data_IF_157041151225
#
_entry.id   IF_157041151225
#
_cell.length_a   1.000
_cell.length_b   1.000
_cell.length_c   1.000
_cell.angle_alpha   90.00
_cell.angle_beta   90.00
_cell.angle_gamma   90.00
#
_symmetry.space_group_name_H-M   'P 1'
#
loop_
_entity.id
_entity.type
_entity.pdbx_description
1 polymer ?
#
# COMPACT_ATOMS: atom_id res chain seq x y z
N UNK A 1 10.36 -16.06 22.85
CA UNK A 1 9.41 -16.39 21.49
C UNK A 1 10.82 -15.99 20.68
N UNK A 2 11.15 -16.42 19.45
CA UNK A 2 12.45 -15.62 18.71
C UNK A 2 11.74 -14.48 17.99
N UNK A 3 12.51 -13.48 17.46
CA UNK A 3 11.91 -12.36 17.45
C UNK A 3 11.18 -12.68 15.98
N UNK A 4 10.06 -11.92 15.36
CA UNK A 4 9.86 -12.65 13.86
C UNK A 4 10.71 -12.01 12.93
N UNK A 5 11.15 -13.20 12.00
CA UNK A 5 11.88 -13.08 10.81
C UNK A 5 11.64 -11.67 10.07
N UNK A 6 12.47 -10.99 10.34
CA UNK A 6 12.52 -9.62 8.99
C UNK A 6 12.42 -9.76 7.91
N UNK A 7 11.46 -8.82 7.57
CA UNK A 7 10.62 -8.92 6.56
C UNK A 7 11.48 -8.30 4.93
N UNK A 8 11.81 -8.95 4.01
CA UNK A 8 12.17 -8.34 2.93
C UNK A 8 11.20 -8.19 1.82
N UNK A 9 10.84 -6.76 1.76
CA UNK A 9 9.75 -5.92 0.89
C UNK A 9 10.12 -5.75 -0.63
N UNK A 10 9.21 -5.81 -1.50
CA UNK A 10 9.34 -5.38 -3.13
C UNK A 10 8.31 -4.25 -2.75
N UNK A 11 8.87 -2.87 -3.54
CA UNK A 11 7.82 -1.43 -3.23
C UNK A 11 7.79 -1.15 -4.75
N UNK A 12 6.86 -1.13 -5.67
CA UNK A 12 7.06 -0.62 -6.78
C UNK A 12 5.87 1.02 -6.63
N UNK A 13 6.47 1.62 -7.53
CA UNK A 13 6.21 3.73 -7.45
C UNK A 13 6.72 4.42 -6.13
N UNK A 14 7.89 3.64 -5.83
CA UNK A 14 8.64 4.56 -4.93
C UNK A 14 9.52 6.16 -4.95
N UNK A 15 9.12 6.45 -6.08
CA UNK A 15 9.56 7.88 -6.50
C UNK A 15 8.11 8.71 -6.51
N UNK A 16 7.38 7.76 -6.08
CA UNK A 16 5.38 8.73 -6.17
C UNK A 16 5.31 9.27 -4.96
N UNK A 17 4.31 10.11 -4.73
CA UNK A 17 4.39 10.94 -3.59
C UNK A 17 3.95 9.63 -2.26
N UNK A 18 2.99 9.02 -2.89
CA UNK A 18 2.86 8.27 -1.44
C UNK A 18 3.75 6.73 -1.20
N UNK A 19 4.40 6.63 -2.74
CA UNK A 19 5.72 5.69 -2.58
C UNK A 19 6.93 6.19 -1.97
N UNK A 20 7.25 7.69 -1.76
CA UNK A 20 8.56 7.94 -1.04
C UNK A 20 7.97 8.00 0.23
N UNK A 21 7.40 8.96 0.94
CA UNK A 21 6.90 8.26 2.00
C UNK A 21 6.55 6.82 3.10
N UNK A 22 5.92 5.98 1.46
CA UNK A 22 6.08 4.34 2.13
C UNK A 22 7.61 4.21 2.30
N UNK A 23 8.85 4.19 1.43
CA UNK A 23 10.01 3.77 1.32
C UNK A 23 10.08 4.48 2.70
N UNK A 24 10.34 5.62 2.89
CA UNK A 24 10.77 6.40 4.34
C UNK A 24 10.34 5.38 5.77
N UNK A 25 9.08 5.20 5.52
CA UNK A 25 8.92 4.86 6.65
C UNK A 25 8.87 2.88 6.79
N UNK A 26 9.35 2.31 5.56
CA UNK A 26 9.78 0.58 5.56
C UNK A 26 11.27 0.73 5.95
N UNK A 27 11.90 1.89 5.06
CA UNK A 27 13.38 1.91 5.80
C UNK A 27 13.58 1.74 7.65
N UNK A 28 12.63 3.05 8.02
CA UNK A 28 12.62 2.97 9.36
C UNK A 28 11.95 1.64 10.41
N UNK A 29 11.65 0.77 9.85
CA UNK A 29 10.49 -0.25 10.26
C UNK A 29 11.96 -1.04 10.87
N UNK A 30 12.11 -1.78 12.56
CA UNK A 30 13.09 -2.61 12.78
C UNK A 30 12.50 -4.06 11.87
N UNK A 31 11.40 -4.57 11.77
CA UNK A 31 10.95 -5.52 11.32
C UNK A 31 11.04 -5.86 9.71
N UNK A 32 11.36 -4.83 9.26
CA UNK A 32 12.18 -4.72 7.55
C UNK A 32 13.88 -5.35 7.70
N UNK A 33 14.24 -5.85 7.06
CA UNK A 33 15.34 -6.78 6.59
C UNK A 33 15.72 -5.34 5.26
N UNK A 34 14.63 -5.62 4.18
CA UNK A 34 15.37 -5.30 3.22
C UNK A 34 14.30 -4.60 2.25
N UNK A 35 14.36 -3.69 1.74
CA UNK A 35 13.22 -3.09 0.73
C UNK A 35 14.11 -3.20 -0.94
N UNK A 36 13.06 -4.02 -1.34
CA UNK A 36 14.12 -3.92 -2.98
C UNK A 36 12.86 -2.43 -3.84
N UNK A 37 13.34 -1.75 -3.80
CA UNK A 37 12.68 -0.38 -4.74
C UNK A 37 12.19 -0.77 -6.43
N UNK A 38 11.25 -1.18 -6.69
CA UNK A 38 10.76 -1.38 -8.32
C UNK A 38 10.41 -0.27 -9.30
N UNK A 39 11.59 0.18 -9.42
CA UNK A 39 11.58 1.54 -10.69
C UNK A 39 11.66 1.46 -12.26
N UNK A 40 11.44 2.76 -12.55
CA UNK A 40 11.94 2.59 -14.03
C UNK A 40 13.27 3.58 -14.29
N UNK A 41 13.83 4.12 -13.03
CA UNK A 41 14.81 5.47 -13.61
C UNK A 41 15.39 5.35 -11.66
N UNK A 42 16.69 5.23 -11.70
CA UNK A 42 17.15 5.28 -10.75
C UNK A 42 16.99 6.31 -9.46
N UNK A 43 16.54 6.11 -8.10
CA UNK A 43 15.98 6.96 -7.20
C UNK A 43 16.78 8.01 -6.70
N UNK A 44 18.28 8.12 -7.01
CA UNK A 44 19.49 9.14 -6.63
C UNK A 44 19.03 8.73 -4.61
N UNK A 45 18.87 7.92 -4.48
CA UNK A 45 18.67 7.47 -3.22
C UNK A 45 19.70 6.21 -2.71
N UNK A 46 20.54 6.03 -1.39
CA UNK A 46 21.58 4.87 -0.78
C UNK A 46 20.83 4.97 0.72
N UNK A 47 20.82 3.82 0.96
CA UNK A 47 20.57 3.09 2.44
C UNK A 47 21.05 1.82 2.25
N UNK A 48 21.57 1.30 3.59
CA UNK A 48 21.52 -0.23 3.66
C UNK A 48 21.12 -1.29 3.33
N UNK A 49 19.93 -0.66 3.62
CA UNK A 49 18.94 -1.78 3.89
C UNK A 49 17.97 -1.74 2.51
N UNK A 50 18.22 -0.79 1.22
CA UNK A 50 17.59 -0.15 0.11
C UNK A 50 18.40 -0.93 -0.70
N UNK A 51 17.21 -1.44 -1.69
CA UNK A 51 18.34 -1.97 -3.50
C UNK A 51 17.14 -1.67 -4.18
N UNK A 52 17.79 -0.61 -5.17
CA UNK A 52 17.18 -0.32 -6.19
C UNK A 52 17.16 -1.09 -7.55
N UNK A 53 15.90 -1.53 -8.10
CA UNK A 53 16.22 -2.12 -9.71
C UNK A 53 15.26 -1.56 -10.58
N UNK A 54 16.33 -1.44 -11.38
CA UNK A 54 15.70 -0.79 -12.59
C UNK A 54 14.97 -2.01 -13.45
N UNK A 55 13.66 -1.43 -13.84
CA UNK A 55 13.34 -2.36 -14.80
C UNK A 55 12.37 -1.73 -15.46
N UNK A 56 11.75 -2.32 -16.46
CA UNK A 56 11.02 -2.17 -17.69
C UNK A 56 9.32 -2.80 -17.27
N UNK A 57 8.41 -2.42 -17.34
CA UNK A 57 7.36 -2.79 -16.18
C UNK A 57 6.62 -3.49 -17.38
N UNK A 58 6.36 -3.81 -18.60
CA UNK A 58 6.34 -4.56 -19.56
C UNK A 58 6.98 -5.84 -19.74
N UNK A 59 8.58 -5.53 -18.86
CA UNK A 59 8.59 -6.88 -19.17
C UNK A 59 9.32 -7.33 -16.96
N UNK A 60 7.91 -6.71 -16.51
CA UNK A 60 8.57 -6.88 -14.61
C UNK A 60 8.61 -8.59 -13.94
N UNK A 61 7.40 -9.53 -14.73
CA UNK A 61 7.65 -11.00 -14.86
C UNK A 61 9.31 -11.84 -15.27
N UNK A 62 9.44 -11.44 -16.35
CA UNK A 62 11.02 -11.75 -16.50
C UNK A 62 11.78 -11.15 -15.97
N UNK A 63 12.10 -9.92 -15.54
CA UNK A 63 13.55 -9.10 -15.12
C UNK A 63 13.32 -9.02 -13.55
N UNK A 64 12.24 -9.90 -12.90
CA UNK A 64 12.86 -10.46 -11.00
C UNK A 64 12.22 -11.67 -10.92
N UNK A 65 12.33 -12.50 -12.06
CA UNK A 65 12.37 -13.91 -11.79
C UNK A 65 13.25 -14.39 -10.72
N UNK A 66 12.85 -15.62 -9.98
CA UNK A 66 13.90 -16.11 -8.95
C UNK A 66 13.67 -14.78 -7.88
N UNK A 67 12.94 -13.77 -7.31
CA UNK A 67 13.55 -12.87 -6.49
C UNK A 67 11.95 -13.83 -5.78
N UNK A 68 12.50 -13.54 -4.43
CA UNK A 68 12.09 -13.83 -3.19
C UNK A 68 11.35 -12.74 -2.47
N UNK A 69 10.29 -12.62 -1.48
CA UNK A 69 9.73 -11.37 -0.61
C UNK A 69 8.61 -11.86 0.09
N UNK A 70 8.53 -11.20 1.48
CA UNK A 70 7.27 -11.78 2.38
C UNK A 70 5.98 -10.65 1.56
N UNK A 71 6.64 -9.66 1.79
CA UNK A 71 5.21 -8.68 1.20
C UNK A 71 5.46 -7.93 0.30
N UNK A 72 4.39 -7.40 -0.37
CA UNK A 72 4.50 -6.20 -1.98
C UNK A 72 3.67 -5.38 -1.57
N UNK A 73 4.26 -4.24 -1.83
CA UNK A 73 3.40 -3.33 -1.69
C UNK A 73 4.24 -2.35 -3.33
N UNK A 74 2.50 -1.75 -3.36
CA UNK A 74 2.50 -1.32 -5.16
C UNK A 74 1.59 -0.35 -4.48
N UNK A 75 2.74 1.24 -4.71
CA UNK A 75 2.06 2.62 -4.98
C UNK A 75 2.03 3.44 -6.43
N UNK A 76 1.95 2.23 -7.25
CA UNK A 76 1.95 2.67 -8.86
C UNK A 76 0.64 3.31 -8.97
N UNK A 77 0.93 4.44 -9.92
CA UNK A 77 -0.23 5.51 -10.14
C UNK A 77 0.06 6.40 -11.15
N UNK A 78 -0.68 6.80 -11.96
CA UNK A 78 -0.45 8.42 -12.30
C UNK A 78 -1.52 9.06 -12.25
N UNK A 79 -2.19 10.15 -13.43
CA UNK A 79 -3.09 10.88 -13.80
C UNK A 79 -3.02 10.91 -15.19
N UNK A 80 -4.45 11.02 -15.82
CA UNK A 80 -4.66 10.83 -17.12
C UNK A 80 -4.15 11.89 -17.66
N UNK A 81 -3.71 13.24 -16.91
CA UNK A 81 -3.21 14.27 -17.67
C UNK A 81 -1.30 13.74 -17.71
N UNK A 82 -0.58 12.87 -17.23
CA UNK A 82 0.61 12.45 -16.86
C UNK A 82 0.53 11.50 -17.98
N UNK A 83 -0.57 10.78 -17.53
CA UNK A 83 -0.46 9.47 -19.02
C UNK A 83 -0.45 9.80 -20.60
N UNK A 84 -1.48 11.35 -20.45
CA UNK A 84 -1.30 11.48 -22.29
C UNK A 84 -3.10 10.76 -22.41
N UNK A 85 -3.56 9.97 -22.28
CA UNK A 85 -4.86 8.93 -22.39
C UNK A 85 -5.12 8.28 -21.27
N UNK A 86 -6.64 7.45 -21.74
CA UNK A 86 -7.32 6.64 -21.27
C UNK A 86 -6.45 5.85 -21.14
N UNK A 87 -6.44 5.23 -22.14
CA UNK A 87 -5.23 4.06 -22.53
C UNK A 87 -4.27 3.38 -21.77
N UNK A 88 -3.16 4.45 -21.45
CA UNK A 88 -1.76 4.72 -21.20
C UNK A 88 -2.33 4.36 -19.71
N UNK A 89 -3.40 5.49 -19.08
CA UNK A 89 -3.36 5.46 -17.70
C UNK A 89 -3.94 4.19 -17.11
N UNK A 90 -5.17 3.29 -17.97
CA UNK A 90 -5.22 1.88 -17.56
C UNK A 90 -4.08 1.53 -17.68
N UNK A 91 -3.11 1.12 -18.90
CA UNK A 91 -1.92 0.74 -18.58
C UNK A 91 -0.85 0.66 -17.09
N UNK A 92 -0.85 1.89 -16.76
CA UNK A 92 -0.12 1.80 -15.73
C UNK A 92 -0.89 1.54 -14.64
N UNK A 93 -1.90 2.10 -14.82
CA UNK A 93 -2.77 1.76 -13.43
C UNK A 93 -3.68 0.45 -12.83
N UNK A 94 -3.56 -0.12 -13.74
CA UNK A 94 -4.39 -1.80 -14.10
C UNK A 94 -3.03 -2.72 -14.57
N UNK A 95 -2.67 -2.77 -15.72
CA UNK A 95 -1.71 -3.57 -16.20
C UNK A 95 -0.67 -3.93 -15.65
N UNK A 96 0.28 -3.22 -15.35
CA UNK A 96 1.50 -2.67 -14.37
C UNK A 96 1.24 -3.30 -13.12
N UNK A 97 0.42 -2.84 -12.40
CA UNK A 97 -0.04 -3.13 -11.19
C UNK A 97 -0.40 -4.61 -10.92
N UNK A 98 -1.33 -4.89 -11.93
CA UNK A 98 -1.54 -6.65 -11.79
C UNK A 98 -0.39 -7.58 -12.11
N UNK A 99 0.51 -6.88 -12.96
CA UNK A 99 1.90 -8.01 -13.47
C UNK A 99 3.30 -7.32 -12.09
N UNK A 100 2.54 -6.84 -11.65
CA UNK A 100 3.59 -6.73 -10.22
C UNK A 100 2.93 -7.26 -9.36
N UNK A 101 1.55 -7.64 -9.27
CA UNK A 101 1.28 -8.45 -8.23
C UNK A 101 1.15 -10.00 -8.21
N UNK A 102 0.98 -10.41 -9.49
CA UNK A 102 1.87 -11.43 -10.34
C UNK A 102 3.14 -12.18 -10.07
N UNK A 103 3.84 -11.14 -10.16
CA UNK A 103 5.51 -11.15 -10.36
C UNK A 103 5.81 -11.08 -8.47
N UNK A 104 4.98 -10.33 -8.01
CA UNK A 104 5.28 -10.42 -6.11
C UNK A 104 4.67 -12.25 -5.69
N UNK A 105 3.29 -12.72 -5.90
CA UNK A 105 2.98 -13.95 -6.06
C UNK A 105 4.52 -14.74 -6.30
N UNK A 106 4.75 -14.92 -7.33
CA UNK A 106 6.05 -15.76 -8.59
C UNK A 106 7.10 -15.79 -7.08
N UNK A 107 7.17 -14.87 -6.52
CA UNK A 107 8.11 -14.42 -5.42
C UNK A 107 8.14 -14.91 -4.30
N UNK A 108 7.15 -15.64 -3.81
CA UNK A 108 5.90 -16.11 -3.07
C UNK A 108 5.84 -15.04 -2.13
N UNK A 109 5.20 -13.57 -1.50
CA UNK A 109 4.70 -12.57 -0.91
C UNK A 109 3.65 -13.24 -0.63
N UNK A 110 3.57 -13.49 0.46
CA UNK A 110 1.67 -13.80 1.30
C UNK A 110 0.92 -12.33 1.29
N UNK A 111 1.57 -11.69 1.33
CA UNK A 111 0.80 -10.06 1.52
C UNK A 111 1.28 -9.07 0.86
N UNK A 112 0.42 -8.31 0.30
CA UNK A 112 0.05 -7.54 -0.68
C UNK A 112 -0.73 -6.39 -0.29
N UNK A 113 -0.04 -5.27 -0.24
CA UNK A 113 -0.57 -3.92 0.31
C UNK A 113 -0.51 -2.98 -1.58
N UNK A 114 -1.49 -2.23 -1.29
CA UNK A 114 -2.15 -1.41 -2.96
C UNK A 114 -2.91 -0.05 -2.36
N UNK A 115 -2.06 0.85 -2.97
CA UNK A 115 -2.86 2.13 -3.12
C UNK A 115 -3.79 2.31 -3.86
N UNK A 116 -4.83 2.42 -3.95
CA UNK A 116 -6.17 2.93 -4.68
C UNK A 116 -6.69 4.30 -4.42
N UNK A 117 -7.96 4.46 -4.38
CA UNK A 117 -8.80 5.68 -4.89
C UNK A 117 -10.07 5.73 -3.50
N UNK A 118 -10.10 6.31 -2.74
CA UNK A 118 -11.86 6.50 -2.30
C UNK A 118 -13.04 6.40 -3.52
N UNK A 119 -14.09 5.60 -2.98
CA UNK A 119 -14.96 5.77 -4.30
C UNK A 119 -14.53 4.99 -5.43
N UNK A 120 -13.53 4.08 -5.14
CA UNK A 120 -13.53 3.06 -6.24
C UNK A 120 -14.42 2.12 -6.52
N UNK A 121 -15.03 2.05 -7.88
CA UNK A 121 -16.65 1.29 -8.09
C UNK A 121 -16.55 1.68 -9.29
N UNK A 122 -17.34 0.11 -9.98
CA UNK A 122 -17.56 -0.52 -11.42
C UNK A 122 -18.33 0.08 -11.85
N UNK A 123 -19.47 0.67 -11.35
CA UNK A 123 -20.46 1.62 -11.26
C UNK A 123 -20.38 3.16 -11.67
N UNK A 124 -19.02 3.50 -11.19
CA UNK A 124 -18.72 4.89 -10.84
C UNK A 124 -19.04 5.87 -12.69
N UNK A 125 -19.71 6.79 -12.72
CA UNK A 125 -19.52 7.96 -13.70
C UNK A 125 -18.20 8.12 -13.60
N UNK A 126 -17.29 7.96 -12.94
CA UNK A 126 -15.96 8.65 -13.24
C UNK A 126 -15.23 7.19 -13.49
N UNK A 127 -14.34 7.70 -15.02
CA UNK A 127 -13.21 6.41 -15.72
C UNK A 127 -12.61 6.29 -14.97
N UNK A 128 -11.55 7.10 -14.06
CA UNK A 128 -10.90 7.31 -13.12
C UNK A 128 -11.16 6.32 -11.86
N UNK A 129 -12.52 6.54 -11.03
CA UNK A 129 -13.22 5.64 -10.41
C UNK A 129 -13.53 4.31 -10.93
N UNK A 130 -13.86 4.00 -11.94
CA UNK A 130 -14.07 2.78 -12.78
C UNK A 130 -12.60 1.97 -12.98
N UNK A 131 -11.40 2.49 -13.16
CA UNK A 131 -10.53 2.24 -13.52
C UNK A 131 -9.39 2.00 -12.32
N UNK A 132 -9.93 2.47 -11.23
CA UNK A 132 -9.66 1.94 -9.73
C UNK A 132 -9.91 0.80 -9.45
N UNK A 133 -11.36 0.44 -9.44
CA UNK A 133 -12.03 -0.70 -9.07
C UNK A 133 -11.82 -1.84 -10.07
N UNK A 134 -11.18 -1.48 -11.48
CA UNK A 134 -10.85 -2.63 -12.52
C UNK A 134 -9.30 -3.48 -11.32
N UNK A 135 -8.63 -2.45 -11.38
CA UNK A 135 -7.25 -2.52 -10.66
C UNK A 135 -7.25 -3.26 -9.47
N UNK A 136 -8.07 -3.00 -8.82
CA UNK A 136 -8.59 -3.98 -7.49
C UNK A 136 -9.10 -5.40 -7.33
N UNK A 137 -10.16 -5.38 -8.77
CA UNK A 137 -10.49 -6.87 -9.11
C UNK A 137 -9.68 -7.70 -9.54
N UNK A 138 -8.50 -6.81 -10.31
CA UNK A 138 -7.46 -7.65 -11.27
C UNK A 138 -6.40 -8.06 -9.50
N UNK A 139 -6.07 -7.22 -8.79
CA UNK A 139 -5.31 -7.95 -7.77
C UNK A 139 -5.86 -8.74 -7.11
N UNK A 140 -6.95 -8.81 -6.92
CA UNK A 140 -7.80 -9.76 -6.09
C UNK A 140 -8.01 -11.45 -6.28
N UNK A 141 -8.03 -10.79 -7.85
CA UNK A 141 -7.89 -12.58 -8.10
C UNK A 141 -6.61 -13.22 -8.77
N UNK A 142 -5.27 -12.39 -8.03
CA UNK A 142 -4.16 -12.98 -8.37
C UNK A 142 -3.83 -14.02 -6.75
N UNK A 143 -4.78 -13.49 -5.60
CA UNK A 143 -4.99 -14.92 -4.36
C UNK A 143 -3.84 -14.52 -3.23
N UNK A 144 -3.62 -13.72 -3.28
CA UNK A 144 -2.59 -12.99 -1.91
C UNK A 144 -3.55 -13.53 -0.33
N UNK A 145 -2.60 -14.69 0.38
CA UNK A 145 -3.14 -14.99 1.56
C UNK A 145 -3.66 -13.64 2.71
N UNK A 146 -3.19 -12.23 2.34
CA UNK A 146 -3.30 -11.40 2.95
C UNK A 146 -3.46 -10.14 1.53
N UNK A 147 -4.43 -9.37 1.32
CA UNK A 147 -4.51 -8.37 0.20
C UNK A 147 -5.08 -7.06 1.04
N UNK A 148 -4.20 -5.97 1.47
CA UNK A 148 -4.54 -4.80 1.73
C UNK A 148 -4.72 -3.38 0.85
N UNK A 149 -6.19 -3.03 0.40
CA UNK A 149 -6.44 -2.13 -0.54
C UNK A 149 -6.86 -0.90 0.37
N UNK A 150 -5.56 0.39 0.12
CA UNK A 150 -5.91 1.67 1.16
C UNK A 150 -6.69 2.24 0.03
N UNK A 151 -8.01 2.85 0.33
CA UNK A 151 -8.59 3.62 -0.67
C UNK A 151 -8.43 5.09 0.39
N UNK A 152 -7.34 5.82 -0.06
CA UNK A 152 -7.74 7.21 0.60
C UNK A 152 -8.33 7.97 -0.33
N UNK A 153 -8.73 9.49 0.18
CA UNK A 153 -9.63 10.80 -0.42
C UNK A 153 -8.50 11.47 -1.14
N UNK A 154 -8.66 12.63 -1.09
CA UNK A 154 -7.74 13.74 -1.66
C UNK A 154 -6.38 13.48 -0.88
N UNK A 155 -5.39 13.07 -1.47
CA UNK A 155 -3.86 13.08 -0.79
C UNK A 155 -3.24 14.97 -0.50
N UNK A 156 -2.81 14.93 0.19
CA UNK A 156 -2.74 15.88 0.98
C UNK A 156 -0.88 16.01 1.18
N UNK A 157 -0.11 16.90 0.12
CA UNK A 157 1.31 16.34 0.42
C UNK A 157 1.82 17.30 -0.96
N UNK A 158 3.09 18.11 -0.56
CA UNK A 158 3.63 18.66 -1.46
C UNK A 158 4.39 17.72 -2.84
N UNK A 159 4.13 17.88 -3.87
CA UNK A 159 4.49 17.54 -5.36
C UNK A 159 5.38 18.64 -5.53
N UNK A 160 6.63 18.42 -6.47
CA UNK A 160 7.14 18.79 -6.97
C UNK A 160 6.93 19.81 -8.42
N UNK A 161 5.58 19.29 -8.90
CA UNK A 161 4.47 20.00 -9.82
C UNK A 161 3.11 20.07 -9.28
N UNK A 162 3.17 20.57 -8.11
CA UNK A 162 1.96 21.55 -7.43
C UNK A 162 1.95 22.78 -8.51
N UNK A 163 0.13 22.80 -8.67
CA UNK A 163 -0.70 23.82 -9.61
C UNK A 163 -1.20 24.69 -7.91
N UNK A 164 -1.52 25.95 -8.26
CA UNK A 164 -2.35 26.64 -7.86
C UNK A 164 -3.75 26.16 -6.89
N UNK A 165 -4.26 25.27 -7.69
CA UNK A 165 -5.19 24.74 -7.47
C UNK A 165 -5.26 23.19 -6.52
N UNK A 166 -4.22 23.12 -6.37
CA UNK A 166 -4.11 21.83 -5.83
C UNK A 166 -3.34 21.97 -4.26
N UNK A 167 -2.75 23.69 -4.01
CA UNK A 167 -2.55 24.42 -3.30
C UNK A 167 -4.00 25.03 -2.35
N UNK A 168 -4.91 25.35 -2.87
CA UNK A 168 -6.20 25.49 -2.97
C UNK A 168 -6.92 24.42 -1.83
N UNK A 169 -6.49 23.26 -1.98
CA UNK A 169 -7.59 22.33 -1.36
C UNK A 169 -6.62 21.28 -0.27
N UNK A 170 -5.47 21.88 -0.34
CA UNK A 170 -4.40 21.78 0.58
C UNK A 170 -5.06 22.28 1.87
N UNK A 171 -5.40 23.81 1.85
CA UNK A 171 -5.96 24.96 2.75
C UNK A 171 -7.52 24.50 3.17
N UNK A 172 -7.98 23.88 2.24
CA UNK A 172 -9.48 24.36 2.23
C UNK A 172 -10.06 22.63 2.94
N UNK A 173 -9.40 21.79 2.43
CA UNK A 173 -9.45 20.22 2.79
C UNK A 173 -9.37 19.69 4.49
N UNK A 174 -8.41 20.21 5.31
CA UNK A 174 -8.54 20.40 6.60
C UNK A 174 -9.65 20.82 7.30
N UNK A 175 -10.03 21.70 6.83
CA UNK A 175 -11.26 23.05 7.01
C UNK A 175 -12.43 22.06 7.31
N UNK A 176 -12.48 21.41 5.73
CA UNK A 176 -14.08 20.58 5.72
C UNK A 176 -13.63 19.39 6.03
N UNK A 177 -12.39 18.98 5.95
CA UNK A 177 -12.87 17.55 7.25
C UNK A 177 -13.84 17.36 7.94
N UNK A 178 -13.97 17.86 9.35
CA UNK A 178 -14.59 17.66 10.63
C UNK A 178 -16.18 17.18 9.53
N UNK A 179 -16.46 18.27 8.37
CA UNK A 179 -17.68 18.09 7.99
C UNK A 179 -18.32 16.75 7.27
N UNK A 180 -16.91 16.16 6.61
CA UNK A 180 -17.27 14.79 6.06
C UNK A 180 -17.18 13.78 6.86
N UNK A 181 -18.54 13.08 7.72
CA UNK A 181 -19.07 12.38 8.83
C UNK A 181 -19.85 11.21 7.66
N UNK A 182 -19.88 10.11 8.23
CA UNK A 182 -21.10 8.78 7.76
C UNK A 182 -20.08 8.74 6.58
N UNK A 183 -20.85 8.52 5.77
CA UNK A 183 -20.91 7.68 4.15
C UNK A 183 -19.37 8.83 3.58
N UNK A 184 -19.30 10.00 3.77
CA UNK A 184 -18.69 11.29 3.11
C UNK A 184 -17.49 10.91 3.81
N UNK A 185 -17.12 10.13 5.08
CA UNK A 185 -15.82 10.53 5.27
C UNK A 185 -14.71 9.55 4.54
N UNK A 186 -14.76 9.00 3.46
CA UNK A 186 -14.23 8.05 3.62
C UNK A 186 -13.35 9.47 2.20
N UNK A 187 -13.68 10.28 1.93
CA UNK A 187 -13.23 11.82 0.85
C UNK A 187 -12.80 12.96 1.82
N UNK A 188 -12.42 12.50 3.22
CA UNK A 188 -11.81 13.63 4.07
C UNK A 188 -10.19 13.41 3.30
N UNK A 189 -9.42 14.54 3.28
CA UNK A 189 -7.82 14.76 2.95
C UNK A 189 -7.19 14.08 3.96
N UNK A 190 -6.21 13.53 3.04
CA UNK A 190 -5.61 12.45 4.26
C UNK A 190 -3.54 12.86 3.86
N UNK A 191 -2.75 13.20 5.04
CA UNK A 191 -1.33 13.08 4.38
C UNK A 191 -1.02 12.37 3.56
N UNK A 192 -0.25 12.34 2.49
CA UNK A 192 0.44 11.54 1.85
C UNK A 192 1.99 10.27 3.28
N UNK A 193 2.17 11.01 4.11
CA UNK A 193 2.97 10.92 5.34
C UNK A 193 2.08 9.42 5.97
N UNK A 194 0.83 10.03 6.42
CA UNK A 194 -0.02 9.06 7.05
C UNK A 194 -0.24 7.83 6.18
N UNK A 195 -0.90 7.87 4.91
CA UNK A 195 -0.52 6.55 3.75
C UNK A 195 0.44 5.99 3.59
N UNK A 196 1.84 6.54 3.45
CA UNK A 196 3.24 5.95 3.58
C UNK A 196 3.38 5.39 4.87
N UNK A 197 2.44 5.76 6.19
CA UNK A 197 2.90 4.91 7.69
C UNK A 197 2.17 3.44 7.17
N UNK A 198 0.98 4.21 6.90
CA UNK A 198 -0.32 2.96 6.73
C UNK A 198 -0.02 1.93 6.22
N UNK A 199 0.91 1.96 5.03
CA UNK A 199 1.42 0.82 4.51
C UNK A 199 1.80 -0.04 5.65
N UNK A 200 3.00 0.50 6.63
CA UNK A 200 3.61 -0.63 7.69
C UNK A 200 2.82 -0.90 8.57
N UNK A 201 1.70 -0.13 8.90
CA UNK A 201 0.92 -0.72 9.80
C UNK A 201 0.02 -2.06 9.09
N UNK A 202 -0.37 -2.33 7.53
CA UNK A 202 -0.87 -3.02 7.51
C UNK A 202 -0.09 -4.51 6.83
N UNK A 203 1.61 -3.86 6.68
CA UNK A 203 2.37 -5.12 6.96
C UNK A 203 2.70 -5.96 7.91
N UNK A 204 2.11 -5.23 9.26
CA UNK A 204 1.99 -5.92 10.56
C UNK A 204 0.87 -6.51 10.56
N UNK A 205 -0.77 -6.07 9.91
CA UNK A 205 -1.71 -6.23 10.69
C UNK A 205 -2.08 -8.55 10.22
N UNK A 206 -2.45 -8.43 11.57
CA UNK A 206 -2.65 -9.95 11.30
C UNK A 206 -3.59 -10.55 10.35
N UNK A 207 -4.64 -9.56 9.74
CA UNK A 207 -5.84 -9.38 8.94
C UNK A 207 -5.60 -10.83 7.52
N UNK A 208 -6.21 -11.75 7.51
CA UNK A 208 -5.99 -12.12 6.10
C UNK A 208 -7.59 -12.58 5.50
N UNK A 209 -7.23 -12.59 3.75
CA UNK A 209 -8.25 -12.29 3.26
C UNK A 209 -7.76 -10.71 2.36
N UNK A 210 -8.99 -10.54 2.28
CA UNK A 210 -9.43 -8.33 1.16
C UNK A 210 -9.77 -7.34 2.11
N UNK A 211 -8.90 -6.63 2.51
CA UNK A 211 -9.47 -6.03 3.45
C UNK A 211 -9.44 -4.87 2.64
N UNK A 212 -10.60 -3.66 2.68
CA UNK A 212 -10.20 -2.34 2.39
C UNK A 212 -10.26 -1.34 3.40
N UNK A 213 -9.67 -0.35 3.41
CA UNK A 213 -9.30 0.66 4.33
C UNK A 213 -9.91 1.95 3.45
N UNK A 214 -10.49 2.94 4.18
CA UNK A 214 -11.17 4.15 3.88
C UNK A 214 -10.09 5.19 4.86
N UNK A 215 -10.57 6.33 5.26
CA UNK A 215 -9.54 7.72 5.84
C UNK A 215 -9.44 6.34 7.23
N UNK A 216 -10.34 6.23 8.14
CA UNK A 216 -10.23 5.78 9.25
C UNK A 216 -9.47 4.82 9.30
N UNK A 217 -10.13 4.02 8.64
CA UNK A 217 -9.04 2.42 8.90
C UNK A 217 -7.54 2.62 8.09
N UNK A 218 -7.21 3.87 7.51
CA UNK A 218 -5.88 3.89 7.52
C UNK A 218 -4.82 4.80 7.91
N UNK A 219 -5.99 5.98 8.98
CA UNK A 219 -5.85 5.98 10.18
C UNK A 219 -5.22 5.91 11.35
N UNK A 220 -6.04 4.53 11.47
CA UNK A 220 -5.77 3.13 12.49
C UNK A 220 -4.21 2.43 12.03
N UNK A 221 -4.41 1.96 10.88
CA UNK A 221 -3.28 1.18 10.04
C UNK A 221 -1.91 2.38 10.72
N UNK A 222 -1.91 3.33 10.53
CA UNK A 222 -0.60 3.92 10.66
C UNK A 222 -0.66 4.70 12.24
N UNK A 223 -1.41 4.22 13.22
CA UNK A 223 -1.12 4.03 14.96
C UNK A 223 -0.54 2.69 15.05
N UNK A 224 -0.47 1.80 13.93
CA UNK A 224 -0.20 0.18 14.03
C UNK A 224 1.57 0.13 13.92
N UNK A 225 2.31 1.10 13.10
CA UNK A 225 3.51 1.35 13.20
C UNK A 225 4.09 1.56 14.77
N UNK A 226 3.70 2.12 15.65
CA UNK A 226 4.22 2.38 17.25
C UNK A 226 4.16 0.85 18.27
N UNK A 227 2.87 0.15 17.64
CA UNK A 227 2.44 -0.84 18.49
C UNK A 227 3.59 -1.99 18.25
N UNK A 228 4.61 -2.31 19.19
CA UNK A 228 5.06 -3.63 19.33
C UNK A 228 4.40 -4.72 19.48
N UNK A 229 4.69 -5.43 18.18
CA UNK A 229 3.38 -6.80 17.58
C UNK A 229 3.38 -7.72 19.21
N UNK A 230 1.65 -7.53 19.54
CA UNK A 230 1.13 -8.60 20.16
C UNK A 230 1.17 -9.65 19.55
N UNK A 231 1.94 -10.73 20.18
CA UNK A 231 1.86 -12.14 19.26
C UNK A 231 0.64 -12.34 19.12
N UNK A 232 -0.36 -12.90 17.86
CA UNK A 232 -1.36 -13.62 17.94
C UNK A 232 -1.02 -14.34 18.67
N UNK A 233 -2.27 -14.53 20.07
CA UNK A 233 -2.03 -15.79 20.95
C UNK A 233 -2.74 -16.69 19.78
N UNK A 234 -2.41 -18.16 19.62
CA UNK A 234 -3.19 -18.47 19.02
C UNK A 234 -5.02 -19.09 20.26
N UNK A 235 -5.93 -18.90 19.72
CA UNK A 235 -7.33 -18.81 20.42
C UNK A 235 -7.18 -20.41 21.28
N UNK A 236 -6.42 -21.35 20.35
CA UNK A 236 -6.04 -22.96 20.37
C UNK A 236 -5.33 -23.12 21.63
N UNK A 237 -3.98 -22.19 21.73
CA UNK A 237 -3.17 -22.11 22.61
C UNK A 237 -3.49 -21.17 23.93
N UNK A 238 -4.34 -20.38 23.90
CA UNK A 238 -5.07 -19.62 25.17
C UNK A 238 -5.75 -20.49 25.78
N UNK A 239 -6.62 -21.59 25.04
CA UNK A 239 -8.08 -22.14 25.83
C UNK A 239 -7.24 -23.36 26.12
N UNK A 240 -6.12 -24.11 25.81
CA UNK A 240 -4.87 -24.93 26.93
C UNK A 240 -4.13 -24.61 27.72
N UNK A 241 -3.90 -23.59 27.74
CA UNK A 241 -3.44 -22.80 28.59
C UNK A 241 -3.99 -22.00 29.91
N UNK A 242 -5.31 -21.98 29.55
CA UNK A 242 -6.51 -21.54 30.23
C UNK A 242 -6.72 -22.77 31.23
N UNK A 243 -6.99 -24.16 30.13
CA UNK A 243 -7.34 -25.52 31.16
C UNK A 243 -6.05 -26.08 32.17
N UNK A 244 -5.16 -25.40 31.73
CA UNK A 244 -3.98 -26.24 32.41
C UNK A 244 -4.20 -25.28 33.83
N UNK A 245 -4.01 -24.11 33.93
CA UNK A 245 -4.69 -23.39 35.37
C UNK A 245 -5.98 -23.79 36.26
N UNK A 246 -6.34 -24.37 35.69
CA UNK A 246 -7.76 -24.91 36.28
C UNK A 246 -7.46 -26.18 37.25
N UNK A 247 -6.12 -26.56 37.20
CA UNK A 247 -5.86 -28.21 37.47
C UNK A 247 -4.98 -28.24 38.91
N UNK A 248 -4.59 -27.25 39.02
CA UNK A 248 -3.07 -26.68 39.94
C UNK A 248 -4.51 -26.13 40.88
#
# INVERSE_FOLDING_TARGET
>A
MPDPEPKVVLLAGASGLVGTNALDALLDAPDVARVFAITRRPLGREHPRLANRIVRFDQIETQLKGMTCHVAVCCLGTTIRQAGSEAEFRRVDVDYVAAFARTAKAAQAQRFVVVSSAGASAQSKSFYLRTKAEMEEAVAAVGFTSLDILQPGPLLGLRSQMRALELGALLVMPLLNPFLRGPREAFRGISAKTVGTAIVGATRSGRRGVQRYTFDGIEALARLKSVRMIPLVDPKAARDAARRRNFD
#
